data_IF_973399355155
#
_entry.id   IF_973399355155
#
_cell.length_a   1.000
_cell.length_b   1.000
_cell.length_c   1.000
_cell.angle_alpha   90.00
_cell.angle_beta   90.00
_cell.angle_gamma   90.00
#
_symmetry.space_group_name_H-M   'P 1'
#
loop_
_entity.id
_entity.type
_entity.pdbx_description
1 polymer ?
#
# COMPACT_ATOMS: atom_id res chain seq x y z
N UNK A 1 0.32 16.11 2.16
CA UNK A 1 -1.20 15.05 1.97
C UNK A 1 -0.67 13.94 2.35
N UNK A 2 0.20 12.89 3.09
CA UNK A 2 0.39 11.86 3.93
C UNK A 2 -0.62 11.87 5.05
N UNK A 3 -0.27 13.38 5.82
CA UNK A 3 -1.17 13.45 7.10
C UNK A 3 -2.63 13.01 7.26
N UNK A 4 -2.96 13.80 5.70
CA UNK A 4 -4.64 13.92 5.21
C UNK A 4 -5.01 12.18 5.20
N UNK A 5 -4.49 11.51 4.71
CA UNK A 5 -4.45 10.09 3.86
C UNK A 5 -4.22 9.71 5.07
N UNK A 6 -3.50 9.75 6.32
CA UNK A 6 -3.82 8.89 7.71
C UNK A 6 -4.69 9.20 8.45
N UNK A 7 -4.88 9.85 8.17
CA UNK A 7 -6.61 10.51 9.33
C UNK A 7 -5.93 10.85 10.94
N UNK A 8 -4.81 10.33 11.04
CA UNK A 8 -4.46 10.46 12.21
C UNK A 8 -3.34 10.68 12.55
N UNK A 9 -2.52 11.67 14.12
CA UNK A 9 -0.66 11.79 13.99
C UNK A 9 -0.57 10.74 13.56
N UNK A 10 0.64 10.99 12.62
CA UNK A 10 1.85 9.43 12.08
C UNK A 10 2.56 9.36 12.71
N UNK A 11 3.34 7.99 12.83
CA UNK A 11 3.85 7.47 13.34
C UNK A 11 4.59 7.15 12.49
N UNK A 12 5.95 6.76 13.26
CA UNK A 12 7.28 5.47 12.40
C UNK A 12 6.73 4.58 11.77
N UNK A 13 6.75 4.13 10.72
CA UNK A 13 6.64 2.69 10.22
C UNK A 13 4.95 3.14 9.30
N UNK A 14 4.69 4.17 9.52
CA UNK A 14 3.64 4.24 8.51
C UNK A 14 3.34 4.80 7.24
N UNK A 15 2.84 3.99 6.26
CA UNK A 15 2.82 4.00 5.00
C UNK A 15 1.29 4.43 4.61
N UNK A 16 1.79 5.77 3.26
CA UNK A 16 0.55 6.19 2.61
C UNK A 16 0.85 5.97 0.63
N UNK A 17 0.08 5.72 0.45
CA UNK A 17 -0.17 5.26 -0.76
C UNK A 17 -0.44 6.65 -2.18
N UNK A 18 0.11 6.89 -2.60
CA UNK A 18 -0.29 8.25 -3.88
C UNK A 18 0.31 8.26 -5.54
N UNK A 19 -0.43 8.44 -6.21
CA UNK A 19 -0.52 8.47 -7.48
C UNK A 19 1.13 7.31 -7.95
N UNK A 20 0.70 6.33 -7.43
CA UNK A 20 1.52 4.94 -8.04
C UNK A 20 2.56 5.65 -6.96
N UNK A 21 2.80 5.74 -6.10
CA UNK A 21 3.94 5.63 -5.01
C UNK A 21 3.61 5.29 -4.10
N UNK A 22 4.31 4.62 -3.15
CA UNK A 22 4.11 4.45 -1.26
C UNK A 22 5.64 5.30 -0.79
N UNK A 23 4.94 5.83 0.11
CA UNK A 23 5.49 7.01 1.18
C UNK A 23 5.36 5.95 2.90
N UNK A 24 6.73 5.69 3.21
CA UNK A 24 7.15 5.21 3.95
C UNK A 24 7.47 5.90 5.08
N UNK A 25 7.25 6.40 6.23
CA UNK A 25 7.38 7.50 7.43
C UNK A 25 8.46 6.94 7.63
N UNK A 26 9.90 7.44 7.69
CA UNK A 26 11.09 7.02 8.44
C UNK A 26 11.37 7.31 9.68
N UNK A 27 11.38 9.08 9.82
CA UNK A 27 11.22 9.97 11.15
C UNK A 27 10.47 10.73 11.01
N UNK A 28 10.11 11.62 12.34
CA UNK A 28 9.31 12.15 12.63
C UNK A 28 9.99 13.05 13.52
N UNK A 29 9.89 14.54 13.26
CA UNK A 29 10.53 15.52 14.44
C UNK A 29 9.02 15.74 14.83
N UNK A 30 9.34 16.20 16.39
CA UNK A 30 8.53 16.81 17.65
C UNK A 30 6.82 16.65 16.89
N UNK A 31 6.58 17.31 16.16
CA UNK A 31 5.26 17.50 15.39
C UNK A 31 4.95 17.31 14.19
N UNK A 32 6.19 17.20 13.09
CA UNK A 32 5.70 16.99 11.47
C UNK A 32 6.77 15.79 11.47
N UNK A 33 6.02 15.07 10.15
CA UNK A 33 7.20 14.14 8.97
C UNK A 33 8.63 14.73 8.67
N UNK A 34 9.48 14.34 9.31
CA UNK A 34 11.02 14.37 8.55
C UNK A 34 11.75 14.19 7.67
N UNK A 35 11.66 12.67 7.49
CA UNK A 35 11.82 11.99 6.45
C UNK A 35 11.09 11.32 6.47
N UNK A 36 10.94 10.97 4.66
CA UNK A 36 10.27 9.64 4.41
C UNK A 36 10.95 9.14 3.44
N UNK A 37 10.63 7.72 3.31
CA UNK A 37 10.86 6.82 2.00
C UNK A 37 10.19 6.70 1.00
N UNK A 38 10.53 6.99 -0.32
CA UNK A 38 9.69 7.18 -1.51
C UNK A 38 10.16 6.05 -2.36
N UNK A 39 9.00 5.13 -2.44
CA UNK A 39 9.31 4.15 -3.47
C UNK A 39 8.00 3.51 -4.86
N UNK A 40 8.31 3.70 -6.10
CA UNK A 40 7.45 3.45 -7.14
C UNK A 40 6.69 2.40 -6.61
N UNK A 41 5.62 2.14 -6.64
CA UNK A 41 4.59 1.08 -6.56
C UNK A 41 4.31 0.43 -7.71
N UNK A 42 5.10 -1.31 -7.57
CA UNK A 42 4.81 -2.23 -8.65
C UNK A 42 3.92 -1.78 -9.83
N UNK A 43 4.22 -1.27 -11.12
CA UNK A 43 2.66 -1.07 -11.89
C UNK A 43 2.28 -2.93 -11.66
N UNK A 44 1.36 -2.95 -11.35
CA UNK A 44 0.17 -4.20 -10.76
C UNK A 44 -0.32 -4.56 -12.24
N UNK A 45 0.33 -5.41 -13.20
CA UNK A 45 0.23 -5.84 -14.35
C UNK A 45 -1.37 -6.38 -14.10
N UNK A 46 -2.12 -5.96 -14.72
CA UNK A 46 -3.74 -6.94 -15.07
C UNK A 46 -4.07 -8.37 -14.58
N UNK A 47 -2.72 -8.62 -14.59
CA UNK A 47 -2.65 -10.30 -15.11
C UNK A 47 -3.17 -11.57 -13.58
N UNK A 48 -2.80 -10.92 -12.54
CA UNK A 48 -2.86 -11.96 -11.58
C UNK A 48 -4.06 -12.05 -10.58
N UNK A 49 -5.20 -11.72 -10.78
CA UNK A 49 -6.34 -11.74 -10.32
C UNK A 49 -7.39 -12.39 -10.62
N UNK A 50 -7.29 -13.39 -11.35
CA UNK A 50 -7.76 -14.56 -12.31
C UNK A 50 -7.72 -16.14 -12.11
N UNK A 51 -6.82 -16.29 -10.77
CA UNK A 51 -6.21 -17.44 -10.25
C UNK A 51 -7.00 -17.93 -9.00
N UNK A 52 -8.04 -17.61 -8.43
CA UNK A 52 -8.86 -17.97 -6.94
C UNK A 52 -10.16 -18.40 -7.13
N UNK A 53 -10.29 -18.93 -8.00
CA UNK A 53 -11.97 -19.16 -7.70
C UNK A 53 -11.94 -20.57 -8.78
N UNK A 54 -11.66 -21.26 -9.13
CA UNK A 54 -11.85 -22.38 -9.52
C UNK A 54 -10.88 -23.55 -8.92
N UNK A 55 -12.29 -24.52 -9.22
CA UNK A 55 -11.59 -26.01 -8.45
C UNK A 55 -12.52 -26.04 -6.82
N UNK A 56 -13.21 -26.74 -6.52
CA UNK A 56 -13.87 -27.87 -6.91
C UNK A 56 -15.28 -27.90 -7.68
N UNK A 57 -15.87 -27.80 -8.83
CA UNK A 57 -17.41 -28.14 -9.28
C UNK A 57 -16.57 -29.66 -10.29
N UNK A 58 -16.08 -30.70 -9.72
CA UNK A 58 -16.00 -31.79 -9.88
C UNK A 58 -16.20 -33.35 -9.33
N UNK A 59 -16.90 -34.10 -10.06
CA UNK A 59 -17.35 -34.78 -10.97
C UNK A 59 -18.87 -35.58 -10.79
N UNK A 60 -19.24 -36.81 -12.15
CA UNK A 60 -20.33 -37.41 -12.43
C UNK A 60 -20.91 -38.07 -12.11
N UNK A 61 -22.24 -38.45 -12.01
CA UNK A 61 -23.01 -39.40 -12.61
C UNK A 61 -24.70 -38.91 -12.13
#
# INVERSE_FOLDING_TARGET
MVMLLLGRVPHTGDVAEWQGWSFEIVDMDKHRIDKVLAARLPQRSSAENEKKGGDATDAPR
#
